data_IF_606748483693
#
_entry.id   IF_606748483693
#
_cell.length_a   1.000
_cell.length_b   1.000
_cell.length_c   1.000
_cell.angle_alpha   90.00
_cell.angle_beta   90.00
_cell.angle_gamma   90.00
#
_symmetry.space_group_name_H-M   'P 1'
#
loop_
_entity.id
_entity.type
_entity.pdbx_description
1 polymer ?
#
# COMPACT_ATOMS: atom_id res chain seq x y z
N UNK A 1 -3.40 -21.44 25.97
CA UNK A 1 -4.42 -21.42 25.12
C UNK A 1 -3.83 -22.26 24.00
N UNK A 2 -5.21 -23.52 24.29
CA UNK A 2 -5.44 -25.35 23.20
C UNK A 2 -6.02 -24.30 21.81
N UNK A 3 -5.08 -24.42 21.10
CA UNK A 3 -5.19 -24.28 19.57
C UNK A 3 -6.46 -24.96 19.21
N UNK A 4 -7.73 -24.38 18.89
CA UNK A 4 -8.73 -25.01 18.64
C UNK A 4 -8.39 -26.10 17.29
N UNK A 5 -9.41 -27.50 17.50
CA UNK A 5 -9.27 -28.40 16.12
C UNK A 5 -10.74 -27.70 15.01
N UNK A 6 -10.19 -27.83 13.69
CA UNK A 6 -10.91 -27.12 12.57
C UNK A 6 -11.19 -25.86 12.44
N UNK A 7 -12.15 -25.34 11.91
CA UNK A 7 -12.51 -24.38 12.09
C UNK A 7 -13.09 -23.32 12.89
N UNK A 8 -12.89 -24.01 14.68
CA UNK A 8 -13.84 -24.09 15.89
C UNK A 8 -12.58 -22.22 16.13
N UNK A 9 -13.01 -21.71 16.90
CA UNK A 9 -12.77 -20.32 17.27
C UNK A 9 -12.09 -20.06 18.42
N UNK A 10 -11.74 -20.13 19.52
CA UNK A 10 -11.40 -20.32 21.20
C UNK A 10 -11.99 -18.63 21.17
N UNK A 11 -13.10 -19.03 22.29
CA UNK A 11 -13.47 -18.25 23.51
C UNK A 11 -12.81 -17.70 24.06
N UNK A 12 -12.11 -16.58 24.21
CA UNK A 12 -11.41 -15.76 25.21
C UNK A 12 -11.73 -16.05 26.50
N UNK A 13 -12.84 -16.16 27.14
CA UNK A 13 -13.70 -15.80 28.17
C UNK A 13 -14.05 -17.46 28.26
N UNK A 14 -14.43 -18.18 27.59
CA UNK A 14 -14.56 -19.78 27.88
C UNK A 14 -13.26 -20.78 28.56
N UNK A 15 -12.11 -20.42 27.14
CA UNK A 15 -11.32 -21.28 26.94
C UNK A 15 -11.30 -22.74 26.34
N UNK A 16 -12.66 -22.79 25.61
CA UNK A 16 -13.59 -23.49 24.46
C UNK A 16 -13.55 -23.25 23.39
N UNK A 17 -13.19 -24.14 21.96
CA UNK A 17 -13.27 -24.25 20.93
C UNK A 17 -15.27 -24.18 20.70
N UNK A 18 -15.23 -22.93 20.21
CA UNK A 18 -17.37 -22.85 19.57
C UNK A 18 -16.57 -22.79 17.97
N UNK A 19 -17.49 -23.09 17.45
CA UNK A 19 -18.26 -23.12 15.96
C UNK A 19 -19.01 -21.73 15.97
N UNK A 20 -18.63 -20.48 15.60
CA UNK A 20 -19.30 -19.61 15.40
C UNK A 20 -19.41 -18.75 14.22
N UNK A 21 -21.01 -18.59 13.80
CA UNK A 21 -21.40 -17.91 13.18
C UNK A 21 -21.50 -16.43 13.39
N UNK A 22 -21.67 -15.85 12.01
CA UNK A 22 -21.83 -14.53 12.48
C UNK A 22 -23.67 -14.22 12.56
N UNK A 23 -23.54 -13.50 13.43
CA UNK A 23 -25.15 -13.05 13.61
C UNK A 23 -26.31 -14.20 14.04
N UNK A 24 -25.44 -15.50 14.41
CA UNK A 24 -25.79 -16.59 15.27
C UNK A 24 -26.26 -15.82 17.07
N UNK A 25 -25.76 -16.79 17.98
CA UNK A 25 -25.64 -16.55 19.39
C UNK A 25 -25.13 -15.18 19.60
N UNK A 26 -23.92 -14.57 19.01
CA UNK A 26 -23.51 -13.65 19.17
C UNK A 26 -23.71 -12.36 18.60
N UNK A 27 -25.12 -12.27 17.89
CA UNK A 27 -25.45 -11.01 17.24
C UNK A 27 -25.41 -9.99 18.05
N UNK A 28 -25.43 -9.57 18.86
CA UNK A 28 -25.38 -8.75 20.07
C UNK A 28 -23.92 -7.58 20.31
N UNK A 29 -22.96 -8.67 20.08
CA UNK A 29 -21.43 -8.47 19.92
C UNK A 29 -21.20 -7.93 17.89
N UNK A 30 -21.79 -8.61 17.51
CA UNK A 30 -21.51 -8.65 15.95
C UNK A 30 -22.10 -7.18 15.15
N UNK A 31 -22.95 -7.24 15.70
CA UNK A 31 -23.32 -6.04 15.02
C UNK A 31 -22.79 -4.61 15.01
N UNK A 32 -22.62 -3.95 16.45
CA UNK A 32 -21.79 -2.89 16.82
C UNK A 32 -20.58 -2.98 16.60
N UNK A 33 -19.84 -4.23 16.58
CA UNK A 33 -18.71 -4.48 16.26
C UNK A 33 -18.66 -4.35 14.27
N UNK A 34 -19.12 -4.70 13.91
CA UNK A 34 -19.01 -4.46 12.03
C UNK A 34 -19.28 -2.81 12.11
N UNK A 35 -20.17 -2.02 12.64
CA UNK A 35 -20.70 -0.90 12.57
C UNK A 35 -19.49 -0.23 12.58
N UNK A 36 -19.15 -0.25 14.31
CA UNK A 36 -17.32 0.59 14.72
C UNK A 36 -16.49 0.08 13.68
N UNK A 37 -16.38 -1.29 13.08
CA UNK A 37 -15.03 -1.55 11.69
C UNK A 37 -15.50 -0.91 10.49
N UNK A 38 -16.87 -0.80 10.11
CA UNK A 38 -17.00 0.02 8.85
C UNK A 38 -16.85 1.49 8.96
N UNK A 39 -16.73 2.22 10.15
CA UNK A 39 -16.69 3.35 9.95
C UNK A 39 -14.83 3.64 10.24
N UNK A 40 -14.65 2.91 11.22
CA UNK A 40 -12.76 2.35 11.39
C UNK A 40 -12.33 2.10 9.64
N UNK A 41 -12.46 1.65 9.06
CA UNK A 41 -12.13 1.36 7.74
C UNK A 41 -11.73 2.90 6.86
N UNK A 42 -12.95 3.46 6.68
CA UNK A 42 -13.67 4.80 6.18
C UNK A 42 -12.19 5.72 6.89
N UNK A 43 -12.67 5.82 7.77
CA UNK A 43 -11.55 7.13 8.63
C UNK A 43 -9.59 6.07 9.19
N UNK A 44 -9.67 5.33 8.31
CA UNK A 44 -8.17 4.98 8.28
C UNK A 44 -7.86 5.30 6.51
N UNK A 45 -8.38 4.51 5.72
CA UNK A 45 -8.18 5.65 4.41
C UNK A 45 -7.96 6.50 4.23
N UNK A 46 -8.81 7.59 4.81
CA UNK A 46 -9.19 8.84 4.40
C UNK A 46 -7.65 9.55 5.50
N UNK A 47 -7.33 8.97 6.22
CA UNK A 47 -5.76 9.58 6.72
C UNK A 47 -4.54 9.28 6.02
N UNK A 48 -4.68 8.29 4.99
CA UNK A 48 -3.06 7.93 4.26
C UNK A 48 -2.83 6.54 4.61
N UNK A 49 -3.37 5.85 6.11
CA UNK A 49 -2.89 4.71 6.63
C UNK A 49 -3.75 3.47 6.18
N UNK A 50 -3.48 2.64 5.98
CA UNK A 50 -3.88 1.25 5.31
C UNK A 50 -4.80 0.57 5.80
N UNK A 51 -5.18 0.81 7.29
CA UNK A 51 -6.42 0.31 7.69
C UNK A 51 -5.79 -0.42 9.11
N UNK A 52 -4.60 -1.42 8.57
CA UNK A 52 -4.41 -2.79 9.27
C UNK A 52 -3.86 -2.36 10.85
N UNK A 53 -3.66 -1.22 11.30
CA UNK A 53 -2.97 -0.84 12.12
C UNK A 53 -3.92 -1.16 13.88
N UNK A 54 -5.30 -0.94 13.10
CA UNK A 54 -6.69 -0.85 13.48
C UNK A 54 -7.30 -2.07 14.08
N UNK A 55 -7.62 -2.86 12.98
CA UNK A 55 -8.04 -3.89 12.54
C UNK A 55 -8.24 -5.23 13.49
N UNK A 56 -6.72 -5.74 13.87
CA UNK A 56 -6.37 -6.88 14.75
C UNK A 56 -6.97 -6.28 16.64
N UNK A 57 -6.54 -5.28 16.66
CA UNK A 57 -6.75 -4.79 18.22
C UNK A 57 -8.47 -4.97 18.37
N UNK A 58 -9.42 -4.49 17.22
CA UNK A 58 -10.41 -4.53 17.07
C UNK A 58 -11.37 -5.55 16.92
N UNK A 59 -10.68 -6.87 16.35
CA UNK A 59 -11.38 -8.36 16.18
C UNK A 59 -10.87 -8.70 17.78
N UNK A 60 -10.07 -8.44 18.44
CA UNK A 60 -9.18 -8.93 20.19
C UNK A 60 -10.64 -8.40 21.01
N UNK A 61 -10.99 -7.20 20.40
CA UNK A 61 -11.29 -6.07 21.75
C UNK A 61 -13.21 -6.27 21.85
N UNK A 62 -13.58 -6.36 20.62
CA UNK A 62 -15.05 -6.56 20.26
C UNK A 62 -15.57 -7.66 19.25
N UNK A 63 -14.87 -8.51 19.22
CA UNK A 63 -15.11 -9.61 18.78
C UNK A 63 -14.56 -10.81 19.86
N UNK A 64 -13.35 -10.29 20.69
CA UNK A 64 -12.94 -11.38 21.11
C UNK A 64 -12.56 -12.83 20.70
N UNK A 65 -11.51 -12.61 19.86
CA UNK A 65 -10.89 -13.73 18.92
C UNK A 65 -9.23 -13.29 19.14
N UNK A 66 -9.00 -14.79 19.27
CA UNK A 66 -7.63 -15.16 19.47
C UNK A 66 -6.42 -14.09 18.16
N UNK A 67 -5.49 -13.77 18.99
CA UNK A 67 -4.42 -12.70 18.09
C UNK A 67 -4.67 -13.29 16.50
N UNK A 68 -4.38 -14.80 16.31
CA UNK A 68 -4.32 -15.18 15.04
C UNK A 68 -5.48 -15.24 14.09
N UNK A 69 -6.58 -15.38 14.66
CA UNK A 69 -8.44 -15.20 13.82
C UNK A 69 -7.89 -13.79 13.88
N UNK A 70 -7.79 -12.81 14.78
CA UNK A 70 -8.19 -11.38 14.70
C UNK A 70 -7.43 -10.92 13.45
N UNK A 71 -5.64 -11.53 13.35
CA UNK A 71 -4.73 -11.11 11.96
C UNK A 71 -5.50 -11.61 10.88
N UNK A 72 -5.82 -12.87 10.64
CA UNK A 72 -6.59 -13.01 9.72
C UNK A 72 -8.09 -12.65 9.16
N UNK A 73 -8.11 -12.40 10.28
CA UNK A 73 -9.94 -11.64 9.90
C UNK A 73 -9.35 -9.71 9.91
N UNK A 74 -8.09 -9.31 9.99
CA UNK A 74 -7.44 -8.28 9.51
C UNK A 74 -6.97 -8.08 8.51
N UNK A 75 -6.39 -9.24 7.85
CA UNK A 75 -6.43 -9.46 6.12
C UNK A 75 -7.28 -9.10 5.30
N UNK A 76 -8.28 -10.06 5.60
CA UNK A 76 -9.76 -9.51 4.74
C UNK A 76 -9.66 -8.56 4.85
N UNK A 77 -10.34 -7.81 5.82
CA UNK A 77 -10.56 -6.49 5.76
C UNK A 77 -9.60 -5.43 5.38
N UNK A 78 -8.68 -5.80 5.01
CA UNK A 78 -7.43 -5.16 4.44
C UNK A 78 -7.44 -4.68 3.37
N UNK A 79 -7.57 -6.31 2.79
CA UNK A 79 -8.11 -6.34 1.26
C UNK A 79 -9.29 -5.43 0.53
N UNK A 80 -10.39 -5.79 1.45
CA UNK A 80 -11.50 -4.82 1.20
C UNK A 80 -11.20 -3.74 0.70
N UNK A 81 -10.69 -3.02 2.31
CA UNK A 81 -10.78 -1.39 2.42
C UNK A 81 -9.51 -0.53 1.08
N UNK A 82 -8.56 -1.57 0.88
CA UNK A 82 -7.82 -1.57 -0.01
C UNK A 82 -7.83 -1.49 -1.72
N UNK A 83 -8.91 -2.55 -1.74
CA UNK A 83 -9.56 -2.80 -3.09
C UNK A 83 -10.81 -1.85 -3.38
N UNK A 84 -11.25 -1.25 -2.20
CA UNK A 84 -12.09 -0.09 -2.61
C UNK A 84 -10.93 1.44 -2.93
N UNK A 85 -9.65 1.54 -1.91
CA UNK A 85 -8.95 2.74 -2.31
C UNK A 85 -8.15 1.97 -3.49
N UNK A 86 -7.97 1.39 -4.58
CA UNK A 86 -7.43 1.14 -5.32
C UNK A 86 -8.60 1.28 -6.51
N UNK A 87 -9.61 1.27 -6.41
CA UNK A 87 -10.70 1.64 -7.36
C UNK A 87 -10.57 2.98 -7.62
N UNK A 88 -11.04 3.46 -6.40
CA UNK A 88 -10.56 5.16 -6.40
C UNK A 88 -9.41 5.58 -6.57
N UNK A 89 -8.55 5.35 -6.51
CA UNK A 89 -7.17 5.85 -6.70
C UNK A 89 -6.35 5.47 -8.48
N UNK A 90 -7.18 4.48 -9.24
CA UNK A 90 -6.55 4.02 -10.06
C UNK A 90 -7.16 5.34 -11.39
N UNK A 91 -8.47 5.49 -10.87
CA UNK A 91 -8.71 6.63 -11.84
C UNK A 91 -7.85 8.13 -11.63
N UNK A 92 -7.27 8.38 -10.62
CA UNK A 92 -6.66 9.39 -10.33
C UNK A 92 -4.89 9.64 -11.04
N UNK A 93 -4.93 11.01 -11.54
CA UNK A 93 -3.43 11.64 -12.26
C UNK A 93 -2.86 12.13 -11.33
N UNK A 94 -1.11 11.96 -11.56
CA UNK A 94 -0.41 12.85 -10.86
C UNK A 94 -0.66 14.23 -11.51
N UNK A 95 0.14 14.66 -9.96
CA UNK A 95 -0.63 15.73 -9.40
C UNK A 95 0.38 16.87 -10.63
N UNK A 96 1.57 16.69 -10.47
CA UNK A 96 2.69 17.47 -11.49
C UNK A 96 3.24 16.64 -12.67
N UNK A 97 2.26 15.54 -13.12
CA UNK A 97 3.06 15.09 -14.41
C UNK A 97 2.08 14.44 -15.01
N UNK A 98 2.00 14.39 -16.73
CA UNK A 98 0.84 13.92 -17.22
C UNK A 98 0.89 12.18 -17.31
N UNK A 99 0.91 11.54 -16.15
CA UNK A 99 0.98 10.11 -15.63
C UNK A 99 0.04 9.72 -14.33
N UNK A 100 -0.30 8.02 -14.44
CA UNK A 100 -1.37 8.18 -13.38
C UNK A 100 -0.74 8.22 -12.28
N UNK A 101 -1.36 8.63 -11.06
CA UNK A 101 -0.79 8.78 -9.17
C UNK A 101 -0.21 6.82 -8.95
N UNK A 102 -0.78 6.16 -9.62
CA UNK A 102 -0.08 4.59 -8.96
C UNK A 102 1.12 4.35 -10.33
N UNK A 103 2.45 4.21 -8.98
CA UNK A 103 3.21 3.59 -9.81
C UNK A 103 3.16 2.36 -10.18
N UNK A 104 3.52 1.74 -11.21
CA UNK A 104 3.31 0.15 -11.79
C UNK A 104 4.25 -0.25 -12.04
N UNK A 105 5.66 0.63 -12.05
CA UNK A 105 7.01 0.15 -12.31
C UNK A 105 7.35 -0.56 -10.58
N UNK A 106 7.29 0.50 -9.96
CA UNK A 106 7.36 -0.28 -8.36
C UNK A 106 6.47 -1.27 -8.12
N UNK A 107 5.54 -1.11 -8.53
CA UNK A 107 4.33 -2.21 -8.11
C UNK A 107 4.54 -3.63 -8.20
N UNK A 108 5.13 -3.69 -9.29
CA UNK A 108 5.59 -5.19 -10.02
C UNK A 108 6.46 -5.99 -9.30
N UNK A 109 7.67 -5.13 -8.57
CA UNK A 109 8.78 -5.82 -8.09
C UNK A 109 8.30 -5.69 -6.52
N UNK A 110 7.56 -4.59 -5.52
CA UNK A 110 7.71 -4.56 -4.68
C UNK A 110 6.04 -5.54 -4.05
N UNK A 111 5.54 -5.75 -5.01
CA UNK A 111 4.31 -6.84 -3.96
C UNK A 111 4.51 -8.01 -4.30
N UNK A 112 5.38 -8.98 -5.17
CA UNK A 112 6.22 -10.24 -4.96
C UNK A 112 7.09 -10.47 -3.54
N UNK A 113 7.83 -9.08 -3.30
CA UNK A 113 8.57 -9.22 -2.39
C UNK A 113 7.50 -9.21 -0.94
N UNK A 114 6.72 -8.38 -0.65
CA UNK A 114 6.37 -8.36 0.54
C UNK A 114 5.14 -9.14 0.69
N UNK A 115 4.65 -10.16 -0.91
CA UNK A 115 4.11 -11.20 -0.45
C UNK A 115 4.92 -12.48 0.25
N UNK A 116 6.03 -12.42 -0.46
CA UNK A 116 6.89 -13.56 -0.37
C UNK A 116 7.55 -13.68 1.74
N UNK A 117 7.15 -11.92 2.19
CA UNK A 117 7.80 -11.70 3.50
C UNK A 117 6.31 -12.21 4.05
N UNK A 118 5.39 -11.92 3.39
CA UNK A 118 4.05 -12.08 4.68
C UNK A 118 3.78 -13.48 4.81
N UNK A 119 3.77 -14.48 3.53
CA UNK A 119 4.00 -16.04 3.63
C UNK A 119 4.90 -16.48 4.95
N UNK A 120 6.18 -15.94 4.55
CA UNK A 120 7.21 -16.15 5.30
C UNK A 120 6.83 -15.62 7.29
N UNK A 121 6.11 -14.61 7.17
CA UNK A 121 5.64 -14.18 8.65
C UNK A 121 4.66 -14.88 9.00
N UNK A 122 2.92 -15.25 8.40
CA UNK A 122 2.56 -16.21 8.52
C UNK A 122 2.56 -17.38 8.80
N UNK A 123 3.51 -17.65 8.28
CA UNK A 123 4.47 -19.37 9.05
C UNK A 123 5.38 -18.91 10.06
N UNK A 124 5.98 -17.89 10.82
CA UNK A 124 6.73 -17.23 11.73
C UNK A 124 5.73 -17.61 12.67
N UNK A 125 3.73 -16.48 12.63
CA UNK A 125 3.07 -16.57 13.41
C UNK A 125 2.56 -18.04 14.19
N UNK A 126 2.71 -18.67 13.04
CA UNK A 126 1.88 -20.33 13.19
C UNK A 126 3.21 -20.91 14.74
N UNK A 127 4.14 -20.37 14.44
CA UNK A 127 5.62 -21.38 15.63
C UNK A 127 5.28 -19.79 16.98
N UNK A 128 5.02 -19.29 16.95
CA UNK A 128 5.80 -18.30 17.82
C UNK A 128 4.54 -18.52 18.93
N UNK A 129 5.03 -18.16 19.85
CA UNK A 129 3.91 -18.68 21.18
C UNK A 129 3.51 -17.03 21.30
N UNK A 130 1.78 -17.21 21.07
CA UNK A 130 0.95 -15.71 21.25
C UNK A 130 1.21 -15.35 22.60
N UNK A 131 1.52 -15.12 23.59
CA UNK A 131 2.49 -13.99 24.46
C UNK A 131 2.81 -13.38 23.53
N UNK A 132 4.40 -13.96 22.86
CA UNK A 132 5.34 -13.17 21.96
C UNK A 132 5.16 -12.25 21.22
N UNK A 133 3.64 -13.19 20.27
CA UNK A 133 3.38 -12.26 19.40
C UNK A 133 2.48 -10.63 19.47
N UNK A 134 1.86 -10.89 21.08
CA UNK A 134 1.21 -9.59 21.55
C UNK A 134 2.11 -8.41 22.18
N UNK A 135 3.11 -8.92 22.44
CA UNK A 135 4.48 -8.24 22.36
C UNK A 135 5.07 -7.24 21.68
N UNK A 136 4.98 -8.06 20.15
CA UNK A 136 5.44 -7.34 18.97
C UNK A 136 4.78 -6.89 18.75
N UNK A 137 3.38 -6.81 18.65
CA UNK A 137 1.87 -6.13 18.14
C UNK A 137 1.79 -4.93 18.81
N UNK A 138 2.07 -4.95 20.41
CA UNK A 138 2.00 -4.03 21.43
C UNK A 138 3.13 -3.05 21.17
N UNK A 139 4.49 -3.06 20.45
CA UNK A 139 5.77 -2.87 20.22
C UNK A 139 5.41 -1.74 19.21
N UNK A 140 4.86 -2.50 18.13
CA UNK A 140 4.99 -2.05 16.47
C UNK A 140 3.25 -1.35 16.23
N UNK A 141 2.33 -1.41 17.92
CA UNK A 141 1.53 -0.49 17.19
C UNK A 141 1.68 0.83 17.92
N UNK A 142 2.56 0.69 18.91
CA UNK A 142 3.00 1.77 19.75
C UNK A 142 3.65 3.01 19.19
N UNK A 143 4.81 2.25 18.18
CA UNK A 143 5.95 2.73 16.99
C UNK A 143 4.92 3.67 16.06
N UNK A 144 4.02 2.75 15.35
CA UNK A 144 3.04 3.31 14.40
C UNK A 144 2.10 4.08 14.93
N UNK A 145 1.62 4.37 16.16
CA UNK A 145 1.22 5.49 16.96
C UNK A 145 1.77 6.79 16.72
N UNK A 146 2.44 6.22 17.81
CA UNK A 146 3.90 7.61 17.85
C UNK A 146 4.13 8.41 16.38
N UNK A 147 4.37 7.41 15.82
CA UNK A 147 4.80 7.81 14.19
C UNK A 147 3.74 8.82 13.92
N UNK A 148 2.31 8.05 13.71
CA UNK A 148 1.27 8.98 13.26
C UNK A 148 0.70 9.94 14.39
N UNK A 149 1.41 10.50 15.54
CA UNK A 149 1.10 11.35 16.29
C UNK A 149 1.61 12.47 15.68
N UNK A 150 2.98 12.05 15.76
CA UNK A 150 4.03 13.30 14.99
C UNK A 150 3.96 13.60 13.76
N UNK A 151 3.34 12.36 12.87
CA UNK A 151 3.41 12.91 11.47
C UNK A 151 1.87 14.25 11.65
N UNK A 152 0.87 13.79 12.54
CA UNK A 152 -0.28 14.38 12.87
C UNK A 152 -0.32 15.80 13.44
N UNK A 153 1.16 16.15 14.18
CA UNK A 153 1.37 17.60 14.82
C UNK A 153 2.02 18.19 13.52
N UNK A 154 2.88 17.24 12.57
CA UNK A 154 3.24 18.15 11.51
C UNK A 154 2.48 18.72 10.58
N UNK A 155 1.88 17.68 10.59
CA UNK A 155 0.40 18.32 9.39
C UNK A 155 -0.51 19.57 9.93
N UNK A 156 -0.40 19.13 11.18
CA UNK A 156 -0.94 20.86 12.00
C UNK A 156 -0.61 22.09 12.14
N UNK A 157 0.71 21.80 12.49
CA UNK A 157 1.77 23.35 12.19
C UNK A 157 1.82 24.12 10.72
N UNK A 158 1.76 22.73 9.43
CA UNK A 158 1.55 23.36 8.05
C UNK A 158 0.26 24.14 8.01
N UNK A 159 -0.96 23.29 8.42
CA UNK A 159 -2.02 23.76 7.96
C UNK A 159 -2.78 24.74 8.77
N UNK A 160 -1.70 25.37 9.80
CA UNK A 160 -1.74 26.51 10.86
C UNK A 160 -1.12 27.26 10.20
N UNK A 161 0.09 27.42 9.49
CA UNK A 161 1.13 28.33 8.86
C UNK A 161 0.58 29.04 7.80
N UNK A 162 -0.56 27.93 6.53
CA UNK A 162 -1.13 28.40 5.61
C UNK A 162 -2.34 29.15 5.68
N UNK A 163 -3.00 28.98 6.99
CA UNK A 163 -4.35 29.54 7.49
C UNK A 163 -3.87 31.22 8.61
N UNK A 164 -2.70 31.20 8.70
CA UNK A 164 -2.10 32.77 8.85
C UNK A 164 -1.55 33.24 8.06
N UNK A 165 -0.80 32.81 6.84
CA UNK A 165 -0.76 33.68 5.84
C UNK A 165 -1.47 33.21 4.13
N UNK A 166 -2.60 33.34 4.23
CA UNK A 166 -3.32 33.10 3.05
C UNK A 166 -2.88 34.08 1.99
N UNK A 167 -1.82 32.89 1.23
CA UNK A 167 -1.51 33.05 -0.35
C UNK A 167 -2.63 33.77 -0.91
N UNK A 168 -2.38 35.24 -1.19
CA UNK A 168 -3.41 36.18 -2.39
C UNK A 168 -3.46 35.46 -3.71
N UNK A 169 -4.02 34.34 -4.21
CA UNK A 169 -4.44 33.69 -5.69
C UNK A 169 -6.10 34.23 -5.60
N UNK A 170 -6.35 34.79 -5.95
CA UNK A 170 -7.07 35.09 -7.02
C UNK A 170 -7.54 36.45 -7.31
N UNK A 171 -6.78 36.82 -8.52
CA UNK A 171 -6.86 38.15 -9.13
C UNK A 171 -7.59 38.05 -10.66
N UNK A 172 -7.94 38.41 -11.26
CA UNK A 172 -8.93 38.00 -12.49
C UNK A 172 -8.00 37.92 -13.58
N UNK A 173 -8.00 37.38 -14.89
CA UNK A 173 -6.55 37.40 -16.26
C UNK A 173 -7.43 38.81 -16.17
N UNK A 174 -6.31 39.80 -16.28
CA UNK A 174 -6.05 40.97 -17.26
C UNK A 174 -5.42 40.61 -18.27
N UNK A 175 -5.77 40.58 -19.42
CA UNK A 175 -5.64 40.36 -20.75
C UNK A 175 -4.73 41.79 -20.76
N UNK A 176 -3.53 42.15 -21.10
CA UNK A 176 -3.00 43.10 -22.08
C UNK A 176 -1.84 42.37 -22.75
N UNK A 177 -1.80 42.32 -23.55
CA UNK A 177 -0.96 42.46 -24.96
C UNK A 177 -1.09 44.19 -24.97
N UNK A 178 0.65 44.51 -25.21
CA UNK A 178 1.15 45.64 -25.75
C UNK A 178 2.20 46.33 -25.42
N UNK A 179 3.80 46.28 -26.12
CA UNK A 179 5.19 46.87 -25.11
C UNK A 179 4.62 47.87 -25.01
N UNK A 180 5.47 48.34 -24.31
CA UNK A 180 6.06 49.40 -23.77
C UNK A 180 7.36 49.27 -23.24
N UNK A 181 8.96 49.95 -23.88
CA UNK A 181 9.99 50.48 -23.41
C UNK A 181 10.52 51.17 -22.89
N UNK A 182 10.94 50.94 -21.32
CA UNK A 182 12.05 52.31 -20.94
C UNK A 182 13.09 52.14 -20.49
N UNK A 183 14.23 52.54 -21.32
CA UNK A 183 15.40 52.59 -20.93
C UNK A 183 15.97 53.69 -19.81
N UNK A 184 17.23 53.49 -19.27
CA UNK A 184 18.49 54.13 -19.35
C UNK A 184 19.59 53.55 -18.19
N UNK A 185 20.48 53.34 -18.28
CA UNK A 185 21.89 54.37 -19.49
C UNK A 185 23.09 54.07 -18.52
N UNK A 186 24.06 53.60 -19.54
CA UNK A 186 25.51 54.17 -19.54
C UNK A 186 25.92 53.90 -20.95
N UNK A 187 26.91 54.72 -21.65
CA UNK A 187 28.47 54.59 -22.03
C UNK A 187 28.40 54.31 -23.60
N UNK A 188 29.14 55.25 -24.07
CA UNK A 188 29.56 55.58 -25.40
C UNK A 188 29.32 54.48 -26.88
N UNK A 189 29.20 55.82 -28.01
CA UNK A 189 29.32 56.14 -29.57
C UNK A 189 30.46 55.21 -29.85
N UNK A 190 30.47 54.71 -30.91
CA UNK A 190 31.43 54.65 -32.55
C UNK A 190 30.89 53.34 -33.40
N UNK A 191 31.22 53.52 -34.73
CA UNK A 191 31.33 52.64 -35.62
C UNK A 191 30.09 51.97 -36.54
N UNK A 192 30.11 52.86 -37.59
CA UNK A 192 30.04 53.07 -38.75
C UNK A 192 30.23 51.77 -39.85
N UNK A 193 29.54 50.44 -40.18
CA UNK A 193 29.93 50.05 -41.27
C UNK A 193 28.82 48.80 -41.50
N UNK A 194 28.87 49.25 -42.86
CA UNK A 194 27.75 48.82 -44.28
C UNK A 194 28.01 46.83 -43.99
N UNK A 195 26.62 46.38 -44.80
CA UNK A 195 26.46 45.20 -44.98
C UNK A 195 27.57 44.39 -46.24
N UNK A 196 27.18 43.15 -46.31
CA UNK A 196 27.83 41.98 -47.44
C UNK A 196 28.82 41.58 -46.72
N UNK A 197 28.60 40.32 -46.25
CA UNK A 197 28.82 38.71 -46.59
C UNK A 197 27.75 37.93 -46.38
N UNK A 198 26.88 37.46 -47.32
CA UNK A 198 26.51 36.37 -47.42
C UNK A 198 27.37 35.19 -47.78
N UNK A 199 28.14 34.40 -47.21
CA UNK A 199 28.38 32.79 -47.82
C UNK A 199 28.46 32.33 -46.47
N UNK A 200 27.84 30.93 -46.66
CA UNK A 200 28.28 29.67 -45.90
C UNK A 200 28.01 29.48 -44.70
N UNK A 201 26.43 29.45 -44.19
CA UNK A 201 25.78 28.14 -42.92
C UNK A 201 26.30 27.29 -43.93
N UNK A 202 27.16 26.56 -43.33
CA UNK A 202 27.47 24.79 -43.48
C UNK A 202 26.78 24.39 -42.72
N UNK A 203 25.64 23.48 -43.86
CA UNK A 203 24.51 22.59 -43.06
C UNK A 203 25.34 21.56 -42.28
N UNK A 204 25.92 21.51 -41.03
CA UNK A 204 25.81 20.53 -40.13
C UNK A 204 25.41 19.37 -40.30
N UNK A 205 25.67 18.31 -40.59
CA UNK A 205 24.37 17.38 -40.59
C UNK A 205 23.27 17.20 -39.48
N UNK A 206 22.32 16.51 -39.69
CA UNK A 206 21.50 16.69 -38.44
C UNK A 206 21.89 15.43 -37.52
N UNK A 207 22.37 15.89 -36.28
CA UNK A 207 23.15 14.72 -35.57
C UNK A 207 22.03 14.06 -35.11
N UNK A 208 22.03 12.52 -35.93
CA UNK A 208 21.27 11.91 -35.62
C UNK A 208 20.78 10.74 -34.54
N UNK A 209 22.02 10.93 -33.57
CA UNK A 209 21.94 10.94 -31.90
C UNK A 209 21.19 11.76 -31.54
N UNK A 210 21.42 13.11 -31.23
CA UNK A 210 20.50 14.26 -30.91
C UNK A 210 18.60 13.36 -31.41
N UNK A 211 18.87 13.04 -32.92
CA UNK A 211 17.17 12.90 -32.81
C UNK A 211 16.54 11.36 -32.75
N UNK A 212 17.34 10.56 -32.32
CA UNK A 212 16.88 9.09 -31.79
C UNK A 212 16.68 9.09 -30.37
N UNK A 213 17.74 10.29 -29.38
CA UNK A 213 17.65 10.59 -28.05
C UNK A 213 16.00 11.61 -27.99
N UNK A 214 15.78 12.07 -28.50
CA UNK A 214 14.36 12.74 -28.75
C UNK A 214 13.09 11.88 -29.05
N UNK A 215 12.94 10.94 -29.84
CA UNK A 215 12.19 10.03 -30.56
C UNK A 215 12.24 9.00 -28.97
N UNK A 216 12.95 8.30 -28.68
CA UNK A 216 13.00 7.55 -27.46
C UNK A 216 12.59 8.25 -26.11
N UNK A 217 12.74 9.36 -25.61
CA UNK A 217 12.61 9.88 -24.49
C UNK A 217 10.68 10.47 -24.63
N UNK A 218 10.49 10.65 -26.02
CA UNK A 218 8.87 10.77 -26.42
C UNK A 218 8.03 9.10 -25.93
N UNK A 219 8.81 8.25 -26.40
CA UNK A 219 8.11 7.10 -26.37
C UNK A 219 7.97 6.75 -24.91
N UNK A 220 9.37 7.29 -24.23
CA UNK A 220 8.89 6.63 -22.86
C UNK A 220 7.92 7.89 -22.17
N UNK A 221 7.71 8.71 -22.73
CA UNK A 221 6.85 9.47 -21.97
C UNK A 221 5.21 9.30 -22.03
N UNK A 222 4.98 8.80 -23.56
CA UNK A 222 3.92 8.03 -23.94
C UNK A 222 3.03 6.80 -23.31
N UNK A 223 4.67 6.29 -22.80
CA UNK A 223 4.59 4.68 -22.47
C UNK A 223 4.04 4.87 -20.96
N UNK A 224 4.12 6.23 -20.19
CA UNK A 224 4.02 6.17 -18.73
C UNK A 224 3.12 7.24 -18.70
N UNK A 225 2.12 7.83 -19.96
CA UNK A 225 1.27 8.74 -19.83
C UNK A 225 0.39 7.37 -19.70
N UNK A 226 -0.10 6.33 -19.74
CA UNK A 226 -0.96 5.87 -19.79
C UNK A 226 -1.70 5.20 -18.69
N UNK A 227 -3.10 5.47 -18.48
CA UNK A 227 -3.99 5.76 -17.06
C UNK A 227 -3.81 4.12 -16.82
N UNK A 228 -3.69 3.09 -17.45
CA UNK A 228 -4.08 1.88 -17.89
C UNK A 228 -2.80 0.80 -18.57
N UNK A 229 -1.90 0.71 -17.61
CA UNK A 229 -1.32 0.07 -18.31
C UNK A 229 -1.40 -1.23 -17.91
N UNK A 230 -2.03 -2.06 -19.13
CA UNK A 230 -2.36 -3.19 -19.61
C UNK A 230 -0.98 -4.41 -19.12
N UNK A 231 -0.13 -4.07 -19.43
CA UNK A 231 1.28 -4.96 -19.80
C UNK A 231 1.26 -5.86 -18.24
N UNK A 232 1.10 -4.13 -17.42
CA UNK A 232 1.77 -4.53 -16.15
C UNK A 232 0.48 -4.98 -15.20
N UNK A 233 -0.64 -4.55 -15.72
CA UNK A 233 -1.76 -5.38 -14.85
C UNK A 233 -1.47 -6.93 -14.87
N UNK A 234 -1.58 -7.52 -15.90
CA UNK A 234 -1.31 -8.67 -16.31
C UNK A 234 -0.10 -9.36 -15.87
N UNK A 235 0.43 -9.00 -15.61
CA UNK A 235 2.15 -9.56 -15.10
C UNK A 235 1.72 -9.50 -13.89
N UNK A 236 1.19 -8.21 -13.15
CA UNK A 236 0.95 -8.59 -11.10
C UNK A 236 -0.47 -9.62 -11.17
N UNK A 237 -1.35 -9.93 -11.92
CA UNK A 237 -2.39 -10.83 -11.91
C UNK A 237 -2.24 -11.87 -12.13
N UNK A 238 -0.88 -12.36 -12.68
CA UNK A 238 -0.41 -13.58 -13.13
C UNK A 238 0.67 -13.81 -11.98
N UNK A 239 1.37 -13.13 -11.01
CA UNK A 239 2.13 -13.30 -9.75
C UNK A 239 0.88 -13.50 -8.75
N UNK A 240 -0.10 -12.59 -8.71
CA UNK A 240 -0.89 -13.44 -7.69
C UNK A 240 -1.62 -14.76 -7.99
N UNK A 241 -2.08 -14.84 -9.32
CA UNK A 241 -2.86 -15.72 -9.34
C UNK A 241 -2.50 -17.22 -9.43
N UNK A 242 -0.82 -17.11 -9.72
CA UNK A 242 -0.25 -18.61 -9.23
C UNK A 242 0.21 -18.46 -8.06
N UNK A 243 0.13 -17.25 -7.28
CA UNK A 243 0.37 -17.99 -5.63
C UNK A 243 -0.82 -18.13 -5.55
N UNK A 244 -2.06 -17.87 -5.47
CA UNK A 244 -3.33 -18.19 -5.15
C UNK A 244 -3.42 -19.91 -5.47
N UNK A 245 -2.85 -20.09 -6.47
CA UNK A 245 -3.65 -21.68 -7.23
C UNK A 245 -2.03 -22.64 -6.30
N UNK A 246 -0.47 -22.07 -6.04
CA UNK A 246 0.03 -22.69 -5.54
C UNK A 246 0.14 -22.83 -3.92
N UNK A 247 -0.83 -21.88 -3.66
CA UNK A 247 -1.41 -22.30 -2.15
C UNK A 247 -2.90 -23.01 -2.01
N UNK A 248 -3.66 -22.98 -2.95
CA UNK A 248 -4.97 -23.71 -3.25
C UNK A 248 -4.15 -25.80 -3.38
N UNK A 249 -3.41 -25.47 -3.76
CA UNK A 249 -2.47 -26.77 -4.06
C UNK A 249 -1.76 -26.91 -2.92
N UNK A 250 -1.11 -26.55 -2.03
CA UNK A 250 -0.36 -26.74 -0.92
C UNK A 250 -1.79 -26.65 0.61
N UNK A 251 -2.49 -26.25 0.01
CA UNK A 251 -4.10 -26.63 1.20
C UNK A 251 -3.36 -26.27 2.70
N UNK A 252 -4.05 -26.18 4.09
CA UNK A 252 -3.51 -25.97 5.15
C UNK A 252 -4.09 -26.92 6.06
N UNK A 253 -3.66 -26.47 7.41
CA UNK A 253 -4.60 -27.31 8.57
C UNK A 253 -5.81 -27.20 8.65
N UNK A 254 -6.64 -26.62 8.23
CA UNK A 254 -7.91 -26.14 7.95
C UNK A 254 -8.71 -26.60 6.64
N UNK A 255 -7.77 -26.65 5.61
CA UNK A 255 -8.81 -27.27 4.04
C UNK A 255 -7.47 -27.73 3.95
N UNK A 256 -8.26 -29.43 3.20
CA UNK A 256 -7.19 -30.26 2.45
C UNK A 256 -6.73 -29.81 1.50
N UNK A 257 -5.65 -30.23 0.60
CA UNK A 257 -5.07 -29.88 -0.33
C UNK A 257 -5.95 -30.23 -1.26
N UNK A 258 -5.65 -29.59 -3.00
CA UNK A 258 -7.09 -29.70 -3.88
C UNK A 258 -5.94 -31.25 -4.20
N UNK A 259 -4.85 -32.20 -3.86
CA UNK A 259 -4.63 -33.98 -3.97
C UNK A 259 -4.25 -33.72 -2.34
N UNK A 260 -5.17 -34.78 -1.78
CA UNK A 260 -4.83 -34.83 -0.33
C UNK A 260 -4.15 -36.06 -0.18
N UNK A 261 -3.80 -36.92 -1.34
CA UNK A 261 -3.07 -38.06 -0.49
C UNK A 261 -1.58 -37.76 -1.19
N UNK A 262 -1.39 -36.61 -2.19
CA UNK A 262 0.13 -35.96 -2.39
C UNK A 262 0.87 -35.04 -1.92
N UNK A 263 -0.11 -34.39 -0.89
CA UNK A 263 0.70 -33.34 -0.34
C UNK A 263 -0.12 -33.23 1.37
N UNK A 264 0.41 -34.62 2.23
CA UNK A 264 0.15 -34.08 3.08
C UNK A 264 0.46 -33.06 4.08
N UNK A 265 -0.28 -32.40 5.15
CA UNK A 265 -0.49 -31.42 5.67
C UNK A 265 1.03 -32.05 6.89
N UNK A 266 2.00 -30.53 6.98
CA UNK A 266 3.33 -30.20 7.60
C UNK A 266 4.81 -31.61 6.89
N UNK A 267 3.94 -32.69 5.66
CA UNK A 267 4.87 -33.23 4.70
C UNK A 267 6.16 -32.39 4.05
N UNK A 268 6.84 -33.54 3.85
CA UNK A 268 8.01 -33.00 2.90
C UNK A 268 7.65 -32.15 1.65
N UNK A 269 6.74 -32.51 0.65
CA UNK A 269 6.05 -32.04 -0.65
C UNK A 269 5.10 -30.77 -0.09
N UNK A 270 4.66 -30.45 1.13
CA UNK A 270 4.14 -29.03 1.47
C UNK A 270 4.70 -27.91 1.78
N UNK A 271 5.98 -28.25 2.55
CA UNK A 271 7.32 -27.38 2.36
C UNK A 271 7.87 -27.25 0.97
N UNK A 272 8.33 -27.92 0.28
CA UNK A 272 8.67 -27.61 -1.06
C UNK A 272 7.72 -27.43 -2.17
N UNK A 273 6.20 -26.86 -1.80
CA UNK A 273 5.57 -26.34 -2.30
C UNK A 273 5.40 -24.93 -2.12
N UNK A 274 5.89 -24.79 -0.45
CA UNK A 274 6.11 -23.54 0.22
C UNK A 274 7.30 -22.82 -0.28
N UNK A 275 8.53 -23.80 -0.49
CA UNK A 275 9.50 -23.28 -1.17
C UNK A 275 9.49 -23.12 -2.75
N UNK A 276 9.40 -23.48 -3.09
CA UNK A 276 8.42 -23.26 -4.61
C UNK A 276 8.07 -21.80 -4.66
N UNK A 277 6.96 -21.81 -3.84
CA UNK A 277 6.41 -20.17 -4.09
C UNK A 277 6.77 -19.26 -3.58
N UNK A 278 8.09 -19.40 -2.25
CA UNK A 278 9.12 -18.37 -2.30
C UNK A 278 10.06 -17.87 -3.28
N UNK A 279 10.84 -19.31 -4.08
CA UNK A 279 11.41 -18.91 -4.87
C UNK A 279 10.87 -18.11 -6.39
N UNK A 280 9.81 -18.60 -6.44
CA UNK A 280 8.86 -17.86 -7.89
C UNK A 280 8.72 -16.44 -7.17
N UNK A 281 8.19 -16.13 -6.08
CA UNK A 281 8.17 -14.66 -5.77
C UNK A 281 9.44 -14.10 -5.50
N UNK A 282 10.42 -14.28 -5.12
CA UNK A 282 11.70 -13.77 -5.35
C UNK A 282 12.31 -13.85 -6.34
N UNK A 283 12.27 -14.73 -7.27
CA UNK A 283 12.86 -14.77 -9.10
C UNK A 283 12.07 -13.60 -9.47
N UNK A 284 10.76 -13.39 -9.34
CA UNK A 284 9.82 -12.81 -10.18
C UNK A 284 10.24 -11.42 -9.66
N UNK A 285 10.45 -10.48 -8.74
CA UNK A 285 10.40 -10.07 -7.68
C UNK A 285 12.11 -9.07 -8.73
N UNK A 286 12.88 -10.02 -8.54
CA UNK A 286 14.28 -9.45 -8.75
C UNK A 286 14.42 -9.74 -10.52
N UNK A 287 13.74 -10.70 -11.50
CA UNK A 287 13.50 -10.02 -12.81
C UNK A 287 12.88 -8.90 -12.55
N UNK A 288 11.90 -8.71 -12.21
CA UNK A 288 11.13 -6.98 -12.65
C UNK A 288 12.00 -5.70 -12.14
N UNK A 289 12.13 -6.03 -10.97
CA UNK A 289 13.61 -5.11 -10.32
C UNK A 289 14.71 -4.88 -10.99
N UNK A 290 14.93 -5.55 -11.62
CA UNK A 290 15.95 -5.20 -12.94
C UNK A 290 15.78 -4.59 -13.85
N UNK A 291 14.31 -5.28 -14.25
CA UNK A 291 13.83 -4.68 -15.36
C UNK A 291 13.90 -3.00 -15.26
N UNK A 292 13.46 -2.59 -13.75
CA UNK A 292 12.87 -1.17 -13.16
C UNK A 292 14.32 -0.86 -13.25
N UNK A 293 15.24 -1.28 -13.02
CA UNK A 293 16.51 -0.27 -12.47
C UNK A 293 17.11 -0.34 -14.53
N UNK A 294 17.22 -1.08 -15.14
CA UNK A 294 17.32 -0.73 -16.63
C UNK A 294 16.56 0.16 -17.09
N UNK A 295 15.12 0.03 -17.11
CA UNK A 295 14.79 1.47 -17.73
C UNK A 295 14.86 2.78 -17.15
N UNK A 296 14.86 2.42 -15.81
CA UNK A 296 15.65 4.24 -15.39
C UNK A 296 16.89 4.66 -16.00
N UNK A 297 18.09 3.59 -15.55
CA UNK A 297 18.83 3.84 -16.85
C UNK A 297 19.11 4.49 -18.17
N UNK A 298 18.18 4.10 -18.65
CA UNK A 298 17.83 4.16 -20.56
C UNK A 298 17.04 5.66 -19.93
N UNK A 299 15.61 5.89 -19.14
CA UNK A 299 15.52 7.44 -19.02
C UNK A 299 16.40 8.42 -18.80
N UNK A 300 17.47 8.31 -17.95
CA UNK A 300 18.24 8.86 -17.80
C UNK A 300 19.40 9.29 -18.63
N UNK A 301 19.38 8.51 -19.79
CA UNK A 301 20.41 9.23 -20.69
C UNK A 301 19.36 9.35 -22.04
N UNK A 302 18.38 9.83 -21.84
CA UNK A 302 17.39 11.07 -22.56
C UNK A 302 16.82 11.82 -22.23
N UNK A 303 17.21 12.40 -21.04
CA UNK A 303 16.52 13.24 -20.33
C UNK A 303 15.32 13.65 -20.09
N UNK A 304 15.47 12.41 -19.69
CA UNK A 304 13.39 12.08 -19.47
C UNK A 304 12.83 13.40 -18.34
N UNK A 305 12.10 13.75 -17.99
CA UNK A 305 11.55 14.71 -17.11
C UNK A 305 11.29 14.28 -15.44
N UNK A 306 12.04 14.03 -14.96
CA UNK A 306 11.58 13.42 -13.81
C UNK A 306 11.00 14.47 -12.93
N UNK A 307 10.00 14.37 -11.83
CA UNK A 307 9.27 15.54 -11.33
C UNK A 307 9.82 15.05 -9.40
N UNK A 308 9.85 15.90 -8.39
CA UNK A 308 10.15 15.95 -7.36
C UNK A 308 9.32 14.54 -6.47
N UNK A 309 9.80 13.16 -5.99
CA UNK A 309 9.70 12.34 -5.39
C UNK A 309 10.08 11.48 -6.39
N UNK A 310 10.23 11.38 -7.37
CA UNK A 310 10.25 10.26 -8.59
C UNK A 310 11.48 9.82 -7.68
N UNK A 311 11.17 8.04 -7.71
CA UNK A 311 12.11 6.92 -7.18
C UNK A 311 13.48 6.67 -8.77
N UNK A 312 14.53 7.27 -8.38
CA UNK A 312 15.43 6.81 -9.61
C UNK A 312 16.19 5.39 -9.63
N UNK A 313 16.02 4.43 -10.03
CA UNK A 313 16.32 3.11 -9.58
C UNK A 313 17.75 2.72 -9.89
N UNK A 314 18.42 2.48 -8.79
CA UNK A 314 19.97 2.33 -8.91
C UNK A 314 19.45 0.89 -8.44
N UNK A 315 20.76 -0.34 -8.29
CA UNK A 315 21.24 -1.22 -7.89
C UNK A 315 21.04 -1.33 -6.74
N UNK A 316 21.77 -0.33 -5.68
CA UNK A 316 21.49 -0.30 -4.21
C UNK A 316 19.97 0.19 -4.01
N UNK A 317 19.25 1.08 -4.39
CA UNK A 317 17.99 1.45 -4.23
C UNK A 317 17.11 0.32 -4.18
N UNK A 318 17.47 0.00 -5.58
CA UNK A 318 16.45 -1.75 -6.19
C UNK A 318 16.53 -2.93 -4.20
N UNK A 319 17.67 -3.24 -4.37
CA UNK A 319 18.38 -3.99 -3.12
C UNK A 319 17.80 -3.42 -1.43
N UNK A 320 17.94 -2.28 -1.25
CA UNK A 320 17.51 -1.78 0.01
C UNK A 320 15.88 -1.69 -0.24
N UNK A 321 14.98 -1.43 -0.98
CA UNK A 321 13.12 -1.55 -1.00
C UNK A 321 12.84 -3.34 -0.69
N UNK A 322 13.75 -4.21 -1.81
CA UNK A 322 13.26 -5.22 -2.04
C UNK A 322 13.31 -5.74 -0.58
N UNK A 323 14.65 -5.86 0.64
CA UNK A 323 14.85 -6.17 1.03
C UNK A 323 13.90 -5.47 2.53
N UNK A 324 13.41 -4.20 2.49
CA UNK A 324 12.79 -3.43 3.33
C UNK A 324 11.61 -4.11 3.23
N UNK A 325 10.86 -4.06 1.87
CA UNK A 325 9.89 -4.17 1.61
C UNK A 325 9.26 -5.57 1.89
N UNK A 326 10.52 -7.10 1.73
CA UNK A 326 10.15 -8.17 2.59
C UNK A 326 9.82 -8.33 3.87
N UNK A 327 10.86 -7.84 4.70
CA UNK A 327 10.78 -7.09 6.10
C UNK A 327 9.25 -6.67 6.19
N UNK A 328 8.89 -5.51 5.87
CA UNK A 328 7.93 -5.27 5.98
C UNK A 328 6.56 -6.17 5.52
N UNK A 329 6.41 -6.99 4.56
CA UNK A 329 5.55 -8.24 4.42
C UNK A 329 5.87 -9.18 5.70
N UNK A 330 7.09 -9.39 6.40
CA UNK A 330 6.97 -10.30 7.44
C UNK A 330 6.22 -10.19 8.46
N UNK A 331 6.03 -8.61 8.78
CA UNK A 331 5.67 -8.11 9.85
C UNK A 331 3.89 -7.98 9.60
N UNK A 332 3.67 -7.54 8.16
CA UNK A 332 1.90 -7.87 7.91
C UNK A 332 1.90 -8.87 7.81
N UNK A 333 2.78 -10.07 7.34
CA UNK A 333 2.03 -11.72 7.70
C UNK A 333 1.95 -11.92 9.06
N UNK A 334 2.74 -11.45 10.36
CA UNK A 334 2.87 -11.38 11.28
C UNK A 334 1.82 -11.29 12.51
N UNK A 335 1.85 -9.90 11.79
CA UNK A 335 1.00 -8.94 13.08
C UNK A 335 -0.44 -8.95 11.99
N UNK A 336 -0.87 -8.60 10.80
CA UNK A 336 -1.69 -8.30 10.25
C UNK A 336 -1.95 -6.93 9.83
N UNK A 337 -0.45 -5.80 9.72
CA UNK A 337 -0.81 -4.88 9.69
C UNK A 337 -0.08 -4.54 8.04
N UNK A 338 -1.20 -3.82 7.26
CA UNK A 338 -0.69 -3.70 6.00
C UNK A 338 0.70 -3.00 5.56
N UNK A 339 1.21 -3.36 4.90
CA UNK A 339 2.34 -3.10 4.94
C UNK A 339 2.63 -1.75 3.36
N UNK A 340 3.91 -0.77 3.47
CA UNK A 340 3.36 0.38 2.77
C UNK A 340 4.35 1.42 2.94
N UNK A 341 5.57 1.34 1.96
CA UNK A 341 6.65 1.99 2.25
C UNK A 341 6.87 3.38 1.42
N UNK A 342 5.55 2.90 -0.01
CA UNK A 342 5.39 4.14 -0.88
C UNK A 342 4.38 4.98 -0.97
N UNK A 343 4.21 5.92 -1.83
CA UNK A 343 3.04 6.64 -2.35
C UNK A 343 1.58 5.71 -1.91
N UNK A 344 0.53 6.34 -1.28
CA UNK A 344 -0.59 5.48 -0.56
C UNK A 344 -1.38 4.92 -1.65
N UNK A 345 -1.28 5.83 -2.81
CA UNK A 345 -2.34 5.25 -4.08
C UNK A 345 -1.54 3.98 -4.67
N UNK A 346 -0.24 3.65 -4.97
CA UNK A 346 0.90 2.63 -5.10
C UNK A 346 0.55 1.98 -4.25
N UNK A 347 0.68 2.20 -2.49
CA UNK A 347 0.80 1.24 -1.40
C UNK A 347 -0.41 0.34 -1.16
N UNK A 348 -1.92 1.14 -1.87
CA UNK A 348 -3.26 0.58 -1.80
C UNK A 348 -3.48 -0.58 -3.01
N UNK A 349 -2.65 -0.55 -4.19
CA UNK A 349 -2.43 -1.30 -4.66
C UNK A 349 -1.64 -2.56 -4.53
N UNK A 350 -0.25 -2.14 -3.94
CA UNK A 350 0.18 -3.57 -3.40
C UNK A 350 -0.54 -4.44 -2.53
N UNK A 351 -1.35 -3.69 -1.54
CA UNK A 351 -1.98 -4.28 -0.04
C UNK A 351 -3.44 -5.30 -0.82
N UNK A 352 -3.59 -4.95 -2.18
CA UNK A 352 -5.18 -5.27 -2.67
C UNK A 352 -4.29 -6.74 -3.01
N UNK A 353 -3.38 -7.04 -3.55
CA UNK A 353 -2.31 -8.61 -4.09
C UNK A 353 -2.23 -9.21 -2.74
N UNK A 354 -1.05 -8.37 -1.79
CA UNK A 354 -0.55 -8.91 -0.47
C UNK A 354 -1.80 -9.35 0.38
N UNK A 355 -2.64 -8.38 0.77
CA UNK A 355 -3.67 -8.79 1.67
C UNK A 355 -4.71 -9.92 1.07
N UNK A 356 -5.14 -9.82 -0.09
CA UNK A 356 -5.80 -11.06 -0.40
C UNK A 356 -4.89 -12.81 -0.17
N UNK A 357 -4.26 -12.59 -1.19
CA UNK A 357 -3.10 -13.61 -0.86
C UNK A 357 -2.80 -14.32 1.01
N UNK A 358 -2.51 -13.28 1.61
CA UNK A 358 -2.65 -13.26 3.08
C UNK A 358 -3.61 -13.72 4.17
N UNK A 359 -5.04 -13.41 3.34
CA UNK A 359 -6.06 -13.95 3.64
C UNK A 359 -6.32 -15.13 3.52
N UNK A 360 -6.18 -15.40 2.23
CA UNK A 360 -6.68 -16.84 2.01
C UNK A 360 -5.47 -18.00 3.11
N UNK A 361 -4.12 -17.76 3.13
CA UNK A 361 -3.39 -17.95 4.47
C UNK A 361 -3.76 -18.43 5.34
N UNK A 362 -4.76 -17.80 5.48
CA UNK A 362 -5.73 -17.49 7.44
C UNK A 362 -6.70 -18.20 7.26
N UNK A 363 -7.55 -18.14 6.16
CA UNK A 363 -8.63 -18.63 6.02
C UNK A 363 -8.48 -20.54 5.98
N UNK A 364 -7.24 -20.56 4.92
CA UNK A 364 -7.42 -22.33 4.64
C UNK A 364 -6.09 -23.22 5.55
N UNK A 365 -5.66 -21.78 6.84
CA UNK A 365 -5.32 -22.54 7.87
C UNK A 365 -6.59 -22.87 8.81
N UNK A 366 -7.60 -22.45 8.50
CA UNK A 366 -8.63 -23.34 9.76
C UNK A 366 -9.06 -21.57 10.49
N UNK A 367 -8.13 -20.04 10.77
CA UNK A 367 -7.54 -19.43 11.82
C UNK A 367 -8.71 -18.74 12.26
N UNK A 368 -9.93 -18.69 10.32
CA UNK A 368 -10.76 -17.33 10.72
C UNK A 368 -11.92 -18.27 10.13
N UNK A 369 -13.36 -17.68 10.24
CA UNK A 369 -14.26 -18.18 9.73
C UNK A 369 -14.80 -17.30 8.67
N UNK A 370 -14.77 -18.32 7.25
CA UNK A 370 -14.80 -17.40 6.30
C UNK A 370 -16.12 -16.54 6.05
N UNK A 371 -17.27 -16.53 6.88
CA UNK A 371 -18.53 -15.73 7.09
C UNK A 371 -17.84 -14.43 7.70
N UNK A 372 -17.60 -14.57 8.83
CA UNK A 372 -16.94 -13.07 9.30
C UNK A 372 -16.16 -12.56 8.17
N UNK A 373 -14.51 -13.29 7.39
CA UNK A 373 -14.37 -12.67 6.55
C UNK A 373 -15.01 -12.15 5.38
N UNK A 374 -15.85 -12.43 4.76
CA UNK A 374 -16.49 -12.14 3.61
C UNK A 374 -17.44 -10.84 4.33
N UNK A 375 -18.26 -10.49 5.42
CA UNK A 375 -18.92 -9.97 5.96
C UNK A 375 -18.39 -8.32 6.16
N UNK A 376 -16.86 -9.21 7.09
CA UNK A 376 -15.64 -8.06 7.40
C UNK A 376 -14.88 -7.15 6.05
N UNK A 377 -14.54 -8.11 5.71
CA UNK A 377 -14.02 -7.21 4.00
C UNK A 377 -15.22 -6.85 3.25
N UNK A 378 -16.40 -7.11 3.14
CA UNK A 378 -17.54 -6.07 2.56
C UNK A 378 -17.63 -4.72 3.28
N UNK A 379 -17.68 -4.76 4.64
CA UNK A 379 -17.86 -3.96 5.41
C UNK A 379 -16.45 -2.68 5.23
N UNK A 380 -15.79 -3.41 5.28
CA UNK A 380 -14.36 -2.54 4.98
C UNK A 380 -14.44 -1.90 3.70
N UNK A 381 -15.00 -2.35 2.59
CA UNK A 381 -15.07 -2.33 1.49
C UNK A 381 -15.63 -1.06 1.13
N UNK A 382 -17.65 -1.38 1.48
CA UNK A 382 -18.31 -0.14 1.65
C UNK A 382 -17.86 1.07 2.24
N UNK A 383 -17.67 0.89 3.52
CA UNK A 383 -16.86 1.82 4.82
C UNK A 383 -15.46 2.26 4.08
N UNK A 384 -14.68 1.82 3.33
CA UNK A 384 -13.53 2.78 2.46
C UNK A 384 -14.39 3.81 1.25
N UNK A 385 -14.94 2.85 0.63
CA UNK A 385 -16.04 3.67 -0.32
C UNK A 385 -17.14 5.05 -0.22
N UNK A 386 -17.33 4.79 0.99
CA UNK A 386 -17.92 5.87 1.53
C UNK A 386 -17.32 6.85 2.47
N UNK A 387 -16.71 6.30 3.10
CA UNK A 387 -15.90 7.16 4.28
C UNK A 387 -14.97 7.96 3.03
N UNK A 388 -13.98 7.41 2.41
CA UNK A 388 -13.04 7.91 1.43
C UNK A 388 -13.66 9.10 0.88
N UNK A 389 -15.12 8.80 0.47
CA UNK A 389 -15.39 10.47 -0.57
C UNK A 389 -16.59 11.27 0.14
N UNK A 390 -16.62 10.58 1.51
CA UNK A 390 -17.42 12.13 2.69
C UNK A 390 -16.29 12.30 3.26
N UNK A 391 -15.45 11.65 4.08
CA UNK A 391 -14.38 12.55 4.20
C UNK A 391 -13.27 13.03 3.78
N UNK A 392 -12.92 12.43 2.14
CA UNK A 392 -11.84 13.34 2.01
C UNK A 392 -12.73 14.69 1.47
N UNK A 393 -14.41 14.84 1.21
CA UNK A 393 -15.24 16.15 0.85
C UNK A 393 -14.97 16.86 1.69
N UNK A 394 -15.34 16.65 2.87
CA UNK A 394 -15.39 17.13 4.15
C UNK A 394 -13.81 17.98 4.74
N UNK A 395 -13.34 16.98 4.89
CA UNK A 395 -12.02 17.34 5.05
C UNK A 395 -10.97 18.59 3.89
N UNK A 396 -11.20 18.35 2.42
CA UNK A 396 -10.71 19.08 1.62
C UNK A 396 -11.49 20.47 1.57
N UNK A 397 -12.88 20.37 2.02
CA UNK A 397 -13.49 22.00 2.52
C UNK A 397 -13.48 22.43 3.87
N UNK A 398 -13.00 21.70 4.67
CA UNK A 398 -12.28 22.60 6.28
C UNK A 398 -10.87 22.30 6.08
N UNK A 399 -9.95 21.91 5.80
CA UNK A 399 -8.65 22.24 6.03
C UNK A 399 -8.44 21.37 7.61
N UNK A 400 -8.83 20.18 7.43
CA UNK A 400 -8.99 19.38 9.21
C UNK A 400 -8.05 18.26 8.82
N UNK A 401 -6.83 17.87 7.79
CA UNK A 401 -6.55 17.03 8.11
C UNK A 401 -5.93 15.97 8.55
N UNK A 402 -5.21 17.12 9.42
CA UNK A 402 -4.64 17.05 10.65
C UNK A 402 -5.26 16.55 11.76
N UNK A 403 -6.64 17.08 11.90
CA UNK A 403 -7.12 16.61 13.16
C UNK A 403 -7.85 15.25 12.85
N UNK A 404 -7.83 14.78 11.43
CA UNK A 404 -8.24 13.30 11.33
C UNK A 404 -7.06 12.79 11.37
N UNK A 405 -6.16 12.32 11.31
CA UNK A 405 -4.55 11.58 11.54
C UNK A 405 -4.34 11.82 13.01
N UNK A 406 -4.50 12.94 14.06
CA UNK A 406 -4.66 12.67 15.49
C UNK A 406 -5.51 11.79 15.93
N UNK A 407 -6.70 12.08 15.47
CA UNK A 407 -7.81 10.99 15.75
C UNK A 407 -7.24 9.76 15.64
N UNK A 408 -7.20 9.46 14.60
CA UNK A 408 -6.75 8.27 13.95
C UNK A 408 -5.61 7.47 14.63
N UNK A 409 -4.39 8.66 15.36
CA UNK A 409 -3.43 7.98 16.03
C UNK A 409 -3.68 7.61 17.74
N UNK A 410 -5.01 8.55 17.96
CA UNK A 410 -5.76 8.28 19.70
C UNK A 410 -6.03 7.24 19.33
N UNK A 411 -7.14 6.19 18.49
CA UNK A 411 -7.86 4.96 18.05
C UNK A 411 -6.54 3.81 18.47
N UNK A 412 -5.39 4.29 17.55
CA UNK A 412 -4.57 3.34 17.52
C UNK A 412 -3.38 3.06 18.68
N UNK A 413 -3.38 4.50 19.13
CA UNK A 413 -2.96 4.04 20.70
C UNK A 413 -3.55 3.58 21.87
N UNK A 414 -5.22 3.70 22.07
CA UNK A 414 -6.26 3.14 22.69
C UNK A 414 -6.24 1.94 22.82
N UNK A 415 -5.72 1.21 21.36
CA UNK A 415 -6.22 -0.18 21.05
C UNK A 415 -5.18 -1.31 21.32
N UNK A 416 -3.77 -0.27 20.73
CA UNK A 416 -2.47 -0.52 21.55
C UNK A 416 -2.29 -1.09 23.38
N UNK A 417 -2.57 0.70 23.72
CA UNK A 417 -2.67 0.02 25.42
C UNK A 417 -3.73 -0.84 25.64
N UNK A 418 -4.65 -1.15 25.67
CA UNK A 418 -5.85 -2.12 25.56
C UNK A 418 -5.25 -3.57 25.38
N UNK A 419 -5.03 -3.76 24.45
CA UNK A 419 -3.96 -5.45 23.70
C UNK A 419 -3.20 -5.48 24.58
N UNK A 420 -2.02 -4.20 24.68
CA UNK A 420 -1.30 -4.88 26.14
C UNK A 420 -1.58 -5.17 27.48
N UNK A 421 -2.88 -4.65 27.83
CA UNK A 421 -3.41 -4.51 29.06
C UNK A 421 -4.12 -5.73 29.38
N UNK A 422 -5.08 -6.31 28.18
CA UNK A 422 -5.66 -7.70 28.24
C UNK A 422 -4.74 -8.73 27.86
N UNK A 423 -3.39 -8.30 27.27
CA UNK A 423 -2.21 -9.37 27.51
C UNK A 423 -1.52 -9.39 28.54
N UNK A 424 -1.82 -8.50 29.43
CA UNK A 424 -0.96 -8.87 30.93
C UNK A 424 -1.69 -9.77 31.77
N UNK A 425 -3.07 -8.95 31.40
CA UNK A 425 -4.30 -9.93 32.37
C UNK A 425 -4.38 -11.33 32.29
N UNK A 426 -3.82 -12.15 31.16
CA UNK A 426 -3.76 -13.26 30.48
C UNK A 426 -2.43 -14.02 31.22
#
# INVERSE_FOLDING_TARGET
PKECPGLRVEDVREDKCVDRRIFGEWKNNDIPALFIWFISSGLAVSAGVGGGGIFVPLGILLLRFSTKASTGLSQASIFGASLAGFILNSRARHPKAPRPLIDFDMALFLAPMEMAGALLGALIQMILPTWLVIIIMSLVLGLTSAKTFARGIRVYQEERQSRTFPTREDGPEVNTRHGVQLCTGDGRPEGFRNEQDVASAQELPPDDAASDSAVVRKQSMDRDARQYPLEKYWKLTIVWATIILLLLLRGGKGTESVIPDAVPYCGWAYWALSAVVMAWLILFGLCMGRSAVMDSAAKATVDYPFVSGDVIWTYPSFIFYSLATFAAGIMAGLLGIGGGMVSTATTATLIVFTSSSAALVFIMAGLVPWDYAVVYFSAAFVGTLVGKTIVDTIVRRRGLTALLILLLAGIIAFAAIMVTVAGLIK
#
